data_IF_116768615898
#
_entry.id   IF_116768615898
#
_cell.length_a   1.000
_cell.length_b   1.000
_cell.length_c   1.000
_cell.angle_alpha   90.00
_cell.angle_beta   90.00
_cell.angle_gamma   90.00
#
_symmetry.space_group_name_H-M   'P 1'
#
loop_
_entity.id
_entity.type
_entity.pdbx_description
1 polymer ?
#
# COMPACT_ATOMS: atom_id res chain seq x y z
N UNK A 1 8.38 -10.04 17.96
CA UNK A 1 8.84 -9.30 16.25
C UNK A 1 9.87 -8.61 16.62
N UNK A 2 10.97 -8.30 16.29
CA UNK A 2 11.53 -7.12 16.74
C UNK A 2 10.92 -5.84 16.01
N UNK A 3 11.43 -4.82 16.77
CA UNK A 3 11.09 -3.60 16.06
C UNK A 3 12.09 -3.42 15.08
N UNK A 4 10.84 -3.04 13.72
CA UNK A 4 11.62 -2.59 12.36
C UNK A 4 11.71 -1.00 12.68
N UNK A 5 12.68 0.26 11.79
CA UNK A 5 12.57 1.10 11.66
C UNK A 5 12.89 1.69 10.46
N UNK A 6 12.23 2.29 9.80
CA UNK A 6 12.55 2.88 8.55
C UNK A 6 11.59 4.11 8.07
N UNK A 7 11.68 4.96 6.87
CA UNK A 7 11.31 6.27 6.36
C UNK A 7 9.77 6.04 5.77
N UNK A 8 9.17 7.18 6.31
CA UNK A 8 8.03 6.84 4.85
C UNK A 8 8.58 7.99 3.63
N UNK A 9 8.81 6.66 2.53
CA UNK A 9 9.61 6.90 1.46
C UNK A 9 11.20 7.22 1.25
N UNK A 10 11.81 7.88 0.30
CA UNK A 10 12.98 7.63 -0.15
C UNK A 10 13.31 8.76 1.20
N UNK A 11 14.49 8.12 1.76
CA UNK A 11 15.49 9.38 1.88
C UNK A 11 15.46 10.83 1.83
N UNK A 12 15.74 11.63 2.87
CA UNK A 12 16.32 12.76 2.38
C UNK A 12 17.80 13.13 1.72
N UNK A 13 18.27 11.82 2.67
CA UNK A 13 19.96 11.94 2.53
C UNK A 13 20.47 11.36 0.95
N UNK A 14 19.25 10.93 0.44
CA UNK A 14 19.18 9.93 -0.89
C UNK A 14 19.45 11.24 -1.79
N UNK A 15 20.55 10.71 -2.88
CA UNK A 15 21.09 11.36 -3.88
C UNK A 15 20.10 11.22 -5.45
N UNK A 16 19.88 9.63 -5.83
CA UNK A 16 19.39 9.55 -6.46
C UNK A 16 17.68 9.90 -6.92
N UNK A 17 17.20 9.06 -5.24
CA UNK A 17 15.59 9.54 -5.29
C UNK A 17 14.32 8.45 -6.08
N UNK A 18 15.20 7.28 -6.02
CA UNK A 18 14.77 5.91 -6.84
C UNK A 18 14.43 5.05 -5.50
N UNK A 19 13.52 4.26 -6.00
CA UNK A 19 13.30 3.08 -5.11
C UNK A 19 14.28 2.40 -4.56
N UNK A 20 15.15 2.12 -4.90
CA UNK A 20 16.16 0.96 -5.19
C UNK A 20 17.21 1.78 -4.23
N UNK A 21 17.96 3.13 -4.78
CA UNK A 21 18.75 3.69 -3.99
C UNK A 21 18.40 4.29 -2.73
N UNK A 22 17.15 4.54 -2.60
CA UNK A 22 16.38 4.47 -1.14
C UNK A 22 16.88 3.50 -0.30
N UNK A 23 16.46 2.47 -0.52
CA UNK A 23 16.95 0.92 0.08
C UNK A 23 18.01 1.09 0.49
N UNK A 24 19.12 1.41 -0.42
CA UNK A 24 20.57 0.97 -0.33
C UNK A 24 21.19 2.48 0.83
N UNK A 25 20.50 3.58 0.67
CA UNK A 25 21.05 4.47 1.90
C UNK A 25 20.11 4.12 3.10
N UNK A 26 19.00 3.61 2.68
CA UNK A 26 18.25 2.94 4.33
C UNK A 26 19.21 1.91 5.34
N UNK A 27 19.77 0.77 4.14
CA UNK A 27 20.69 -0.31 5.02
C UNK A 27 21.92 0.81 5.77
N UNK A 28 22.61 1.79 4.59
CA UNK A 28 23.27 2.53 5.14
C UNK A 28 23.84 2.93 6.84
N UNK A 29 22.31 3.90 7.08
CA UNK A 29 21.64 4.28 8.19
C UNK A 29 21.85 2.99 9.42
N UNK A 30 21.71 1.85 8.78
CA UNK A 30 21.09 0.81 10.02
C UNK A 30 20.24 0.92 10.37
N UNK A 31 19.63 0.66 9.08
CA UNK A 31 17.49 1.15 8.98
C UNK A 31 17.11 -0.33 8.48
N UNK A 32 16.03 -0.73 8.85
CA UNK A 32 15.68 -1.99 8.64
C UNK A 32 14.38 -2.08 7.87
N UNK A 33 13.44 -0.95 7.56
CA UNK A 33 12.19 -1.19 6.94
C UNK A 33 12.24 0.63 6.18
N UNK A 34 11.25 0.03 5.00
CA UNK A 34 10.46 1.31 4.39
C UNK A 34 9.75 0.91 3.67
N UNK A 35 8.53 2.46 3.73
CA UNK A 35 7.25 2.39 2.83
C UNK A 35 7.62 3.40 1.71
N UNK A 36 7.14 2.44 0.82
CA UNK A 36 6.87 3.02 -0.43
C UNK A 36 5.34 3.84 -0.86
N UNK A 37 5.83 5.10 -0.92
CA UNK A 37 4.52 6.11 -1.48
C UNK A 37 4.05 6.23 -3.04
N UNK A 38 2.92 6.04 -3.01
CA UNK A 38 2.65 5.88 -4.49
C UNK A 38 1.46 6.95 -4.66
N UNK A 39 1.68 8.28 -4.57
CA UNK A 39 0.87 9.73 -3.82
C UNK A 39 -0.53 9.67 -4.64
N UNK A 40 -0.09 9.18 -6.57
CA UNK A 40 -0.88 9.49 -7.13
C UNK A 40 -1.30 8.12 -7.51
N UNK A 41 -0.89 6.98 -8.31
CA UNK A 41 -1.02 6.00 -8.78
C UNK A 41 0.39 5.31 -8.87
N UNK A 42 0.48 3.88 -8.96
CA UNK A 42 1.60 3.14 -9.51
C UNK A 42 1.77 3.19 -11.02
N UNK A 43 2.70 3.70 -11.40
CA UNK A 43 2.65 3.89 -12.89
C UNK A 43 3.47 2.68 -13.53
N UNK A 44 2.75 2.41 -14.93
CA UNK A 44 3.72 1.15 -15.29
C UNK A 44 4.93 0.59 -15.52
N UNK A 45 5.58 2.12 -16.00
CA UNK A 45 6.70 2.41 -16.54
C UNK A 45 7.92 2.04 -15.13
N UNK A 46 7.40 2.08 -14.12
CA UNK A 46 8.21 1.38 -12.94
C UNK A 46 7.92 0.12 -12.39
N UNK A 47 7.36 -0.49 -12.98
CA UNK A 47 7.14 -1.74 -12.73
C UNK A 47 9.13 -2.57 -12.50
N UNK A 48 9.87 -2.45 -13.31
CA UNK A 48 11.22 -2.85 -13.25
C UNK A 48 11.73 -2.03 -11.55
N UNK A 49 11.61 -0.90 -11.30
CA UNK A 49 12.20 -0.54 -9.92
C UNK A 49 11.28 -1.52 -9.17
N UNK A 50 9.95 -1.61 -9.25
CA UNK A 50 9.30 -2.75 -7.96
C UNK A 50 9.55 -4.54 -7.76
N UNK A 51 10.22 -4.65 -9.17
CA UNK A 51 10.98 -5.64 -9.24
C UNK A 51 12.06 -6.04 -8.50
N UNK A 52 13.34 -4.88 -8.71
CA UNK A 52 14.25 -4.78 -8.14
C UNK A 52 14.46 -4.38 -6.64
N UNK A 53 13.18 -3.53 -6.16
CA UNK A 53 12.96 -3.39 -4.64
C UNK A 53 12.43 -4.82 -3.56
N UNK A 54 11.78 -5.35 -4.57
CA UNK A 54 11.46 -6.75 -4.12
C UNK A 54 12.65 -7.89 -3.84
N UNK A 55 13.85 -8.30 -4.88
CA UNK A 55 15.02 -8.17 -4.91
C UNK A 55 15.69 -8.14 -4.06
N UNK A 56 16.12 -6.89 -3.56
CA UNK A 56 16.86 -6.18 -2.85
C UNK A 56 15.95 -7.03 -1.05
N UNK A 57 15.02 -6.02 -1.49
CA UNK A 57 14.27 -6.78 0.11
C UNK A 57 14.13 -7.82 0.45
N UNK A 58 14.18 -9.10 -0.39
CA UNK A 58 13.98 -10.53 0.28
C UNK A 58 15.38 -10.86 0.39
N UNK A 59 16.61 -10.45 -0.19
CA UNK A 59 18.11 -10.41 -0.04
C UNK A 59 18.35 -10.15 0.99
N UNK A 60 18.00 -8.60 1.69
CA UNK A 60 18.46 -7.62 2.97
C UNK A 60 17.74 -7.74 3.96
N UNK A 61 16.37 -8.81 3.89
CA UNK A 61 15.65 -9.10 5.16
C UNK A 61 15.56 -7.22 5.49
N UNK A 62 15.31 -6.63 4.17
CA UNK A 62 14.50 -5.42 4.62
C UNK A 62 13.08 -5.50 4.62
N UNK A 63 12.38 -5.03 5.39
CA UNK A 63 10.95 -4.84 5.37
C UNK A 63 10.43 -3.54 5.05
N UNK A 64 9.15 -3.99 3.63
CA UNK A 64 8.59 -2.98 3.22
C UNK A 64 7.28 -2.54 2.69
N UNK A 65 6.36 -1.73 3.04
CA UNK A 65 5.13 -1.49 3.62
C UNK A 65 5.21 -0.27 2.35
N UNK A 66 3.90 -0.91 1.96
CA UNK A 66 3.22 0.20 0.66
C UNK A 66 2.07 1.51 1.01
N UNK A 67 2.33 2.82 0.72
CA UNK A 67 1.45 3.64 0.92
C UNK A 67 0.32 3.68 -0.29
N UNK A 68 -0.81 3.54 -0.48
CA UNK A 68 -1.81 3.52 -2.08
C UNK A 68 -1.79 5.29 -2.54
N UNK A 69 -2.95 5.23 -2.91
CA UNK A 69 -2.96 6.46 -3.44
C UNK A 69 -3.37 7.11 -2.35
N UNK A 70 -2.71 8.66 -2.40
CA UNK A 70 -3.09 9.64 -1.40
C UNK A 70 -4.57 10.36 -1.46
N UNK A 71 -4.95 10.31 -2.73
CA UNK A 71 -6.12 10.96 -3.67
C UNK A 71 -6.96 10.22 -3.38
N UNK A 72 -7.46 9.47 -2.55
CA UNK A 72 -8.54 8.76 -2.33
C UNK A 72 -10.22 9.44 -2.38
N UNK A 73 -10.99 8.54 -3.21
CA UNK A 73 -12.65 8.88 -2.77
C UNK A 73 -13.28 8.04 -2.72
N UNK A 74 -13.43 7.36 -2.08
CA UNK A 74 -13.82 6.32 -1.32
C UNK A 74 -15.37 6.47 -0.69
N UNK A 75 -15.56 7.25 -0.20
CA UNK A 75 -17.22 7.81 -0.04
C UNK A 75 -17.86 8.63 -1.00
N UNK A 76 -16.98 9.12 -2.02
CA UNK A 76 -17.61 9.82 -3.54
C UNK A 76 -18.59 9.09 -4.21
N UNK A 77 -18.68 9.57 -5.17
CA UNK A 77 -19.73 9.17 -6.45
C UNK A 77 -19.19 7.63 -6.87
N UNK A 78 -19.85 6.92 -6.83
CA UNK A 78 -20.10 5.32 -8.16
C UNK A 78 -18.57 5.38 -8.92
N UNK A 79 -18.66 6.49 -9.69
CA UNK A 79 -17.24 7.16 -10.82
C UNK A 79 -15.87 7.13 -9.70
N UNK A 80 -16.00 7.76 -8.87
CA UNK A 80 -14.33 8.46 -8.03
C UNK A 80 -14.06 7.49 -7.47
N UNK A 81 -15.80 6.65 -6.81
CA UNK A 81 -14.78 4.82 -6.23
C UNK A 81 -13.93 4.36 -6.90
N UNK A 82 -15.16 4.10 -8.14
CA UNK A 82 -14.06 2.89 -8.61
C UNK A 82 -12.91 3.34 -9.57
N UNK A 83 -12.66 4.79 -9.78
CA UNK A 83 -11.09 5.18 -10.08
C UNK A 83 -10.55 5.14 -9.05
N UNK A 84 -11.04 5.26 -7.99
CA UNK A 84 -9.99 5.15 -6.39
C UNK A 84 -9.77 3.58 -6.69
N UNK A 85 -10.46 2.29 -6.38
CA UNK A 85 -10.64 1.21 -6.48
C UNK A 85 -9.21 0.69 -7.71
N UNK A 86 -9.36 0.82 -9.01
CA UNK A 86 -8.86 1.12 -9.75
C UNK A 86 -6.99 1.15 -9.49
N UNK A 87 -6.73 2.74 -8.74
CA UNK A 87 -5.48 2.99 -8.61
C UNK A 87 -5.02 2.21 -7.49
N UNK A 88 -5.86 1.24 -6.37
CA UNK A 88 -5.57 0.76 -5.05
C UNK A 88 -5.25 -1.02 -5.91
N UNK A 89 -5.83 -1.23 -6.64
CA UNK A 89 -5.29 -2.56 -7.52
C UNK A 89 -4.11 -2.51 -7.85
N UNK A 90 -3.99 -1.29 -8.82
CA UNK A 90 -2.46 -1.54 -9.23
C UNK A 90 -1.51 -1.30 -7.76
N UNK A 91 -1.75 -0.16 -6.99
CA UNK A 91 -0.86 -0.30 -5.78
C UNK A 91 -0.60 -1.86 -5.34
N UNK A 92 -1.91 -3.10 -5.16
CA UNK A 92 -1.78 -4.16 -4.42
C UNK A 92 -0.82 -4.93 -5.30
N UNK A 93 -1.19 -5.12 -6.70
CA UNK A 93 -0.07 -5.43 -7.36
C UNK A 93 1.39 -5.10 -7.05
N UNK A 94 1.91 -3.94 -7.08
CA UNK A 94 2.94 -3.48 -6.61
C UNK A 94 3.21 -3.49 -5.42
N UNK A 95 2.87 -3.84 -4.30
CA UNK A 95 3.06 -4.32 -2.83
C UNK A 95 3.11 -5.85 -3.22
N UNK A 96 2.55 -6.93 -4.08
CA UNK A 96 3.10 -8.35 -4.13
C UNK A 96 4.38 -8.55 -4.89
N UNK A 97 4.62 -7.25 -5.66
CA UNK A 97 6.33 -7.57 -6.36
C UNK A 97 7.14 -6.86 -5.62
N UNK A 98 6.76 -5.90 -4.23
CA UNK A 98 7.96 -5.31 -3.55
C UNK A 98 8.08 -6.46 -2.13
N UNK A 99 7.10 -7.51 -2.03
CA UNK A 99 6.55 -8.04 -0.70
C UNK A 99 6.46 -7.16 0.32
N UNK A 100 5.54 -6.29 0.13
CA UNK A 100 4.73 -5.58 1.03
C UNK A 100 4.23 -6.31 2.17
N UNK A 101 4.37 -6.04 3.66
CA UNK A 101 3.99 -6.14 4.43
C UNK A 101 2.58 -5.59 4.93
N UNK A 102 2.36 -4.20 4.95
CA UNK A 102 1.67 -3.79 4.88
C UNK A 102 1.13 -2.72 3.32
N UNK A 103 -0.01 -3.01 3.25
CA UNK A 103 -0.71 -1.86 2.40
C UNK A 103 -1.50 -0.84 3.47
N UNK A 104 -1.08 0.22 3.12
CA UNK A 104 -2.26 1.62 3.53
C UNK A 104 -2.32 1.94 3.09
N UNK A 105 -4.14 2.77 3.11
CA UNK A 105 -4.83 3.43 2.35
C UNK A 105 -5.41 4.41 3.34
N UNK A 106 -5.97 5.60 2.53
CA UNK A 106 -6.88 6.60 2.87
C UNK A 106 -7.76 6.10 2.46
N UNK A 107 -9.29 7.01 3.05
CA UNK A 107 -10.45 6.98 2.37
C UNK A 107 -11.42 8.03 1.87
N UNK A 108 -10.44 9.35 1.62
CA UNK A 108 -10.65 10.65 1.43
C UNK A 108 -12.05 11.21 2.15
N UNK A 109 -12.40 12.91 1.28
CA UNK A 109 -13.47 13.22 1.86
C UNK A 109 -14.91 12.23 2.21
N UNK A 110 -15.86 13.10 3.24
CA UNK A 110 -17.19 12.06 3.34
C UNK A 110 -17.76 12.53 1.73
N UNK A 111 -17.49 12.95 0.70
CA UNK A 111 -18.16 12.72 -0.47
C UNK A 111 -19.95 12.77 -0.71
N UNK A 112 -20.40 12.02 -1.03
CA UNK A 112 -22.00 11.65 -0.87
C UNK A 112 -22.31 11.49 0.37
N UNK A 113 -21.75 11.44 1.75
CA UNK A 113 -21.98 10.91 3.18
C UNK A 113 -21.66 12.06 4.38
N UNK A 114 -22.44 12.11 5.24
CA UNK A 114 -22.34 12.92 6.01
C UNK A 114 -21.66 11.95 7.50
N UNK A 115 -20.63 12.95 8.14
CA UNK A 115 -20.01 12.18 9.10
C UNK A 115 -21.29 11.53 10.34
N UNK A 116 -20.56 9.75 10.44
CA UNK A 116 -21.58 9.04 11.35
C UNK A 116 -21.75 7.63 10.49
N UNK A 117 -22.36 6.91 11.49
CA UNK A 117 -22.66 5.12 10.85
C UNK A 117 -22.58 4.83 9.48
N UNK A 118 -23.77 5.74 8.40
CA UNK A 118 -23.01 5.28 7.33
C UNK A 118 -22.44 5.37 6.52
N UNK A 119 -21.52 6.16 6.75
CA UNK A 119 -20.53 6.54 6.56
C UNK A 119 -19.10 5.74 6.83
N UNK A 120 -19.28 4.96 7.81
CA UNK A 120 -18.40 4.02 8.85
C UNK A 120 -19.43 2.94 8.01
N UNK A 121 -20.12 2.83 7.87
CA UNK A 121 -21.00 1.00 7.24
C UNK A 121 -20.03 1.14 5.67
N UNK A 122 -20.81 1.73 5.19
CA UNK A 122 -19.85 2.39 3.57
C UNK A 122 -18.49 1.94 3.36
N UNK A 123 -17.50 2.64 4.11
CA UNK A 123 -16.22 2.46 4.29
C UNK A 123 -15.60 0.98 4.87
N UNK A 124 -16.33 0.04 5.53
CA UNK A 124 -16.24 -1.41 6.27
C UNK A 124 -16.22 -2.24 4.73
N UNK A 125 -17.84 -1.67 4.19
CA UNK A 125 -17.93 -2.59 2.79
C UNK A 125 -17.17 -2.65 1.98
N UNK A 126 -16.43 -1.11 1.17
CA UNK A 126 -15.46 -1.10 0.41
C UNK A 126 -14.10 -1.60 0.98
N UNK A 127 -13.34 -1.83 2.30
CA UNK A 127 -12.45 -2.33 2.56
C UNK A 127 -12.46 -3.96 2.70
N UNK A 128 -13.84 -4.34 2.87
CA UNK A 128 -14.01 -5.76 3.05
C UNK A 128 -13.90 -5.95 1.52
N UNK A 129 -14.05 -5.51 0.40
CA UNK A 129 -13.72 -6.03 -0.66
C UNK A 129 -12.25 -5.69 -1.06
N UNK A 130 -11.36 -4.86 -0.81
CA UNK A 130 -10.12 -4.48 -0.95
C UNK A 130 -9.74 -5.76 -0.12
N UNK A 131 -9.53 -6.43 0.75
CA UNK A 131 -9.04 -6.67 1.96
C UNK A 131 -9.27 -8.50 0.86
N UNK A 132 -10.45 -8.77 0.35
CA UNK A 132 -10.84 -9.87 -0.45
C UNK A 132 -9.91 -10.00 -1.82
N UNK A 133 -9.74 -8.61 -2.70
CA UNK A 133 -8.95 -8.35 -3.83
C UNK A 133 -7.50 -8.88 -3.22
N UNK A 134 -6.96 -8.30 -2.27
CA UNK A 134 -5.48 -8.36 -1.61
C UNK A 134 -5.66 -10.00 -1.76
N UNK A 135 -6.04 -11.11 -1.28
CA UNK A 135 -6.36 -12.08 -1.17
C UNK A 135 -6.14 -12.58 -2.21
N UNK A 136 -7.19 -12.29 -3.25
CA UNK A 136 -7.59 -12.93 -4.54
C UNK A 136 -5.98 -12.54 -5.62
N UNK A 137 -5.38 -11.62 -5.39
CA UNK A 137 -4.07 -11.34 -5.88
C UNK A 137 -2.73 -11.90 -5.32
N UNK A 138 -2.79 -11.94 -4.04
CA UNK A 138 -1.65 -12.61 -3.09
C UNK A 138 -1.75 -14.27 -3.90
N UNK A 139 -3.09 -14.96 -3.88
CA UNK A 139 -3.49 -16.27 -4.31
C UNK A 139 -3.42 -16.79 -5.80
N UNK A 140 -3.58 -15.98 -6.21
CA UNK A 140 -3.14 -16.11 -7.73
C UNK A 140 -1.96 -16.27 -8.08
N UNK A 141 -2.06 -17.78 -8.56
CA UNK A 141 -0.34 -18.56 -8.49
C UNK A 141 -0.35 -18.22 -10.28
N UNK A 142 -0.65 -17.16 -11.12
CA UNK A 142 -0.57 -17.33 -12.58
C UNK A 142 0.60 -18.34 -12.88
N UNK A 143 0.27 -18.86 -13.74
CA UNK A 143 1.66 -19.70 -14.54
C UNK A 143 2.46 -19.07 -15.45
N UNK A 144 2.30 -17.51 -14.80
CA UNK A 144 3.34 -16.56 -15.51
C UNK A 144 4.80 -17.02 -15.02
N UNK A 145 5.24 -17.35 -16.09
CA UNK A 145 6.85 -17.82 -16.19
C UNK A 145 7.51 -16.42 -15.78
N UNK A 146 6.81 -15.20 -15.57
CA UNK A 146 7.83 -14.22 -14.96
C UNK A 146 7.84 -14.48 -13.66
N UNK A 147 6.79 -14.74 -12.81
CA UNK A 147 6.45 -14.61 -11.48
C UNK A 147 7.54 -16.34 -10.80
N UNK A 148 7.69 -16.72 -11.38
CA UNK A 148 8.62 -18.47 -11.55
C UNK A 148 9.86 -18.10 -11.04
N UNK A 149 10.71 -17.16 -11.39
CA UNK A 149 11.98 -16.70 -10.81
C UNK A 149 12.27 -16.03 -9.17
N UNK A 150 10.83 -15.57 -8.64
CA UNK A 150 10.83 -14.67 -7.54
C UNK A 150 9.99 -15.75 -6.28
N UNK A 151 10.97 -16.11 -5.70
CA UNK A 151 10.50 -16.90 -3.74
C UNK A 151 9.20 -16.52 -3.45
N UNK A 152 9.58 -15.18 -2.98
CA UNK A 152 8.74 -14.67 -2.40
C UNK A 152 7.01 -14.19 -3.52
N UNK A 153 6.79 -14.12 -4.61
CA UNK A 153 5.80 -14.18 -5.27
C UNK A 153 4.93 -15.13 -4.53
N UNK A 154 5.28 -16.43 -4.80
CA UNK A 154 5.14 -17.78 -4.83
C UNK A 154 4.30 -17.71 -3.20
N UNK A 155 5.17 -17.22 -2.39
CA UNK A 155 5.21 -17.81 -0.83
C UNK A 155 4.95 -16.76 0.19
N UNK A 156 4.69 -15.46 -0.36
CA UNK A 156 4.27 -14.55 0.78
C UNK A 156 2.86 -14.84 0.95
N UNK A 157 3.05 -14.57 2.62
CA UNK A 157 1.63 -13.84 3.20
C UNK A 157 0.69 -12.72 2.52
N UNK A 158 -0.25 -12.72 2.09
CA UNK A 158 -1.24 -11.59 1.62
C UNK A 158 -0.95 -10.21 2.80
N UNK A 159 -0.58 -9.24 2.44
CA UNK A 159 -0.11 -8.42 2.90
C UNK A 159 -1.14 -7.70 3.77
N UNK A 160 -1.01 -6.93 5.31
CA UNK A 160 -2.20 -6.70 6.04
C UNK A 160 -2.32 -5.43 5.37
N UNK A 161 -4.39 -5.17 5.59
CA UNK A 161 -4.53 -4.06 4.81
C UNK A 161 -4.68 -2.92 6.07
N UNK A 162 -4.07 -1.69 6.03
CA UNK A 162 -4.52 -0.74 7.19
C UNK A 162 -5.38 0.40 6.18
N UNK A 163 -6.02 1.00 7.49
CA UNK A 163 -6.77 2.48 6.65
C UNK A 163 -6.07 3.19 7.85
N UNK A 164 -5.36 4.35 7.48
CA UNK A 164 -4.97 5.56 7.77
C UNK A 164 -5.48 6.53 8.48
N UNK A 165 -5.48 6.95 9.82
CA UNK A 165 -6.10 8.55 9.89
C UNK A 165 -5.92 9.51 9.50
N UNK A 166 -6.85 10.48 9.22
CA UNK A 166 -6.83 11.82 8.65
C UNK A 166 -6.98 12.39 9.79
N UNK A 167 -6.03 13.70 9.74
CA UNK A 167 -5.79 14.88 10.73
C UNK A 167 -6.56 16.20 10.48
N UNK A 168 -7.66 15.85 9.63
CA UNK A 168 -8.10 17.21 8.97
C UNK A 168 -9.99 16.60 8.57
N UNK A 169 -10.28 17.41 9.16
CA UNK A 169 -11.94 17.53 9.31
C UNK A 169 -12.65 17.31 8.39
N UNK A 170 -12.22 17.76 7.14
CA UNK A 170 -13.61 17.73 6.18
C UNK A 170 -12.65 16.39 4.98
N UNK A 171 -12.33 15.25 5.93
CA UNK A 171 -11.42 13.87 5.29
C UNK A 171 -12.13 12.90 6.62
N UNK A 172 -13.08 11.64 6.10
CA UNK A 172 -13.04 10.79 6.91
C UNK A 172 -12.09 10.07 7.05
N UNK A 173 -11.53 9.59 8.81
CA UNK A 173 -10.67 8.83 9.08
C UNK A 173 -10.36 9.78 10.60
N UNK A 174 -10.82 9.97 11.27
CA UNK A 174 -10.70 9.81 12.69
C UNK A 174 -10.11 8.48 13.26
N UNK A 175 -9.73 8.67 14.57
CA UNK A 175 -9.15 7.46 15.65
C UNK A 175 -10.41 6.77 15.77
N UNK A 176 -11.49 7.24 16.25
CA UNK A 176 -12.71 7.13 16.43
C UNK A 176 -13.40 5.86 15.11
N UNK A 177 -13.50 7.02 14.35
CA UNK A 177 -14.17 6.42 13.11
C UNK A 177 -13.08 5.17 12.39
N UNK A 178 -12.04 5.12 12.34
CA UNK A 178 -10.64 4.14 11.92
C UNK A 178 -11.41 2.38 13.39
N UNK A 179 -11.42 2.61 14.59
CA UNK A 179 -11.47 1.98 15.44
C UNK A 179 -12.97 1.10 14.97
N UNK A 180 -13.68 1.68 14.83
CA UNK A 180 -15.53 1.56 14.55
C UNK A 180 -14.95 0.62 13.18
N UNK A 181 -14.49 0.37 12.31
CA UNK A 181 -15.06 0.02 10.73
C UNK A 181 -13.79 -1.37 11.02
N UNK A 182 -12.67 -1.16 11.98
CA UNK A 182 -11.39 -2.45 11.91
C UNK A 182 -11.71 -3.28 13.19
#
# INVERSE_FOLDING_TARGET
MPLRLGPAGVPLSCKGRTIVEGMDDITSLGLDAMEIQTVRTVQPKNFDQYWQAGILSWNSDLEMNLHGPYYAELLGSRRERNRTLTKMEASMQAGKIVNARHLVYHVGPYGEYEPGVEANEQVANVFAGVVERVNQIWGDKSEEEDYAAFPWVNKAKPSLVGIETSGRQDLWGTVEEVIEVC
#
